data_IF_668788404791
#
_entry.id   IF_668788404791
#
_cell.length_a   1.000
_cell.length_b   1.000
_cell.length_c   1.000
_cell.angle_alpha   90.00
_cell.angle_beta   90.00
_cell.angle_gamma   90.00
#
_symmetry.space_group_name_H-M   'P 1'
#
loop_
_entity.id
_entity.type
_entity.pdbx_description
1 polymer ?
#
# COMPACT_ATOMS: atom_id res chain seq x y z
N UNK A 1 1.96 -3.63 2.74
CA UNK A 1 2.39 -5.17 2.47
C UNK A 1 1.92 -5.30 0.67
N UNK A 2 2.45 -6.52 0.58
CA UNK A 2 2.34 -6.87 -1.00
C UNK A 2 1.47 -7.07 -1.35
N UNK A 3 0.12 -7.69 -0.11
CA UNK A 3 -1.66 -7.25 -0.90
C UNK A 3 -2.07 -6.47 -1.35
N UNK A 4 -1.17 -4.85 -1.38
CA UNK A 4 -1.63 -3.51 -1.63
C UNK A 4 -0.91 -2.79 -2.38
N UNK A 5 0.26 -3.42 -2.78
CA UNK A 5 1.32 -3.11 -3.99
C UNK A 5 2.33 -4.20 -4.27
N UNK A 6 2.19 -5.37 -5.10
CA UNK A 6 2.94 -6.37 -5.12
C UNK A 6 3.99 -6.13 -6.19
N UNK A 7 3.73 -5.50 -7.16
CA UNK A 7 4.69 -4.77 -8.01
C UNK A 7 6.33 -4.92 -8.13
N UNK A 8 6.90 -4.19 -6.60
CA UNK A 8 8.49 -4.31 -6.43
C UNK A 8 8.15 -5.45 -6.40
N UNK A 9 8.05 -6.90 -5.39
CA UNK A 9 8.02 -7.90 -5.27
C UNK A 9 8.19 -8.78 -6.56
N UNK A 10 7.16 -8.75 -7.34
CA UNK A 10 7.03 -9.60 -8.20
C UNK A 10 7.49 -9.32 -9.44
N UNK A 11 7.87 -8.19 -9.65
CA UNK A 11 8.51 -7.41 -11.34
C UNK A 11 9.81 -6.57 -10.73
N UNK A 12 10.27 -6.55 -9.65
CA UNK A 12 11.42 -6.09 -9.43
C UNK A 12 10.70 -4.29 -9.88
N UNK A 13 9.87 -3.81 -9.70
CA UNK A 13 9.47 -2.66 -10.26
C UNK A 13 9.51 -1.24 -9.30
N UNK A 14 10.65 -0.52 -9.96
CA UNK A 14 11.00 0.77 -9.04
C UNK A 14 9.40 1.69 -8.98
N UNK A 15 8.93 1.74 -7.69
CA UNK A 15 8.22 3.42 -7.48
C UNK A 15 8.93 4.64 -6.50
N UNK A 16 8.86 5.59 -6.61
CA UNK A 16 9.88 6.73 -5.86
C UNK A 16 8.99 6.59 -4.86
N UNK A 17 9.57 6.66 -3.43
CA UNK A 17 9.18 6.94 -2.24
C UNK A 17 9.43 8.18 -1.36
N UNK A 18 8.33 9.00 -0.73
CA UNK A 18 8.53 9.99 0.00
C UNK A 18 8.18 9.79 1.20
N UNK A 19 8.59 10.67 1.70
CA UNK A 19 7.86 11.02 3.31
C UNK A 19 7.36 12.40 3.23
N UNK A 20 5.89 12.21 3.47
CA UNK A 20 5.43 13.66 3.58
C UNK A 20 5.27 14.18 5.12
N UNK A 21 5.28 13.69 6.05
CA UNK A 21 5.22 13.53 6.80
C UNK A 21 6.85 15.04 7.74
N UNK A 22 7.77 14.63 6.87
CA UNK A 22 9.19 15.45 7.05
C UNK A 22 9.69 15.91 5.37
N UNK A 23 9.46 16.36 4.72
CA UNK A 23 9.52 16.61 3.27
C UNK A 23 11.02 17.23 3.09
N UNK A 24 11.50 18.12 4.24
CA UNK A 24 12.73 18.38 4.13
C UNK A 24 14.04 17.96 5.32
N UNK A 25 13.82 16.60 5.97
CA UNK A 25 14.74 16.08 6.94
C UNK A 25 15.97 15.81 6.20
N UNK A 26 16.85 15.62 7.03
CA UNK A 26 18.10 15.11 6.31
C UNK A 26 17.90 13.94 5.63
N UNK A 27 18.62 13.24 4.96
CA UNK A 27 18.30 11.89 3.53
C UNK A 27 19.57 10.44 5.03
N UNK A 28 18.44 9.88 4.70
CA UNK A 28 19.16 8.78 5.24
C UNK A 28 18.58 7.51 4.14
N UNK A 29 19.09 6.05 4.69
CA UNK A 29 18.98 4.82 3.27
C UNK A 29 18.00 4.20 4.12
N UNK A 30 17.42 3.45 3.71
CA UNK A 30 16.15 2.55 4.54
C UNK A 30 16.03 1.57 3.45
N UNK A 31 15.20 0.34 4.00
CA UNK A 31 15.20 -0.58 3.44
C UNK A 31 13.84 -0.38 3.75
N UNK A 32 12.46 -0.48 2.49
CA UNK A 32 11.15 -0.22 2.78
C UNK A 32 10.45 -1.56 2.57
N UNK A 33 10.12 -2.14 3.59
CA UNK A 33 8.69 -2.98 3.99
C UNK A 33 7.63 -3.09 4.73
N UNK A 34 6.86 -3.80 3.92
CA UNK A 34 5.37 -3.96 4.50
C UNK A 34 5.12 -4.69 5.64
N UNK A 35 4.23 -5.40 5.98
CA UNK A 35 4.01 -6.26 7.02
C UNK A 35 3.56 -7.70 7.11
N UNK A 36 3.91 -8.11 5.88
CA UNK A 36 3.41 -9.45 5.65
C UNK A 36 4.90 -10.40 5.21
N UNK A 37 4.65 -11.07 6.22
CA UNK A 37 5.64 -12.42 6.66
C UNK A 37 6.76 -12.67 5.57
N UNK A 38 5.99 -12.88 4.31
CA UNK A 38 6.81 -13.11 3.19
C UNK A 38 6.78 -12.08 1.94
N UNK A 39 8.44 -12.03 1.77
CA UNK A 39 9.10 -11.22 0.52
C UNK A 39 8.22 -10.28 0.53
N UNK A 40 8.09 -9.43 1.61
CA UNK A 40 6.99 -8.08 1.82
C UNK A 40 7.97 -6.44 1.97
N UNK A 41 9.25 -6.93 1.04
CA UNK A 41 10.21 -5.36 0.56
C UNK A 41 9.79 -4.82 -0.99
N UNK A 42 9.57 -3.65 -0.57
CA UNK A 42 8.92 -2.38 -1.39
C UNK A 42 9.99 -1.95 -2.16
N UNK A 43 11.19 -1.03 -1.23
CA UNK A 43 12.55 -1.43 -1.95
C UNK A 43 13.49 -1.07 -1.18
N UNK A 44 15.08 -1.61 -1.36
CA UNK A 44 16.21 -1.88 -0.80
C UNK A 44 17.21 -0.58 -0.91
N UNK A 45 18.00 -0.40 0.42
CA UNK A 45 18.81 1.10 -0.01
C UNK A 45 18.63 2.30 -0.49
N UNK A 46 17.15 2.82 -0.19
CA UNK A 46 16.49 3.90 -1.19
C UNK A 46 16.68 5.26 0.17
N UNK A 47 16.89 5.96 -0.29
CA UNK A 47 17.48 7.35 0.00
C UNK A 47 15.79 8.02 0.43
N UNK A 48 16.07 8.14 1.39
CA UNK A 48 14.59 9.05 2.15
C UNK A 48 14.71 10.00 3.56
N UNK A 49 13.95 11.54 3.41
CA UNK A 49 14.17 11.99 4.45
C UNK A 49 13.79 11.18 5.57
N UNK A 50 14.70 11.52 6.67
CA UNK A 50 14.58 10.76 8.27
C UNK A 50 12.95 10.54 8.52
N UNK A 51 12.63 8.90 8.65
CA UNK A 51 11.42 8.97 8.75
C UNK A 51 11.31 8.08 10.12
N UNK A 52 10.04 8.64 11.28
CA UNK A 52 10.12 8.11 12.43
C UNK A 52 8.81 7.51 12.08
N UNK A 53 8.53 6.81 13.53
CA UNK A 53 7.02 6.27 13.74
C UNK A 53 5.82 7.32 13.79
N UNK A 54 4.28 6.65 12.79
CA UNK A 54 3.49 7.76 12.73
C UNK A 54 3.91 8.39 11.36
N UNK A 55 5.12 8.23 10.85
CA UNK A 55 5.28 9.14 9.23
C UNK A 55 4.10 8.72 8.17
N UNK A 56 3.87 9.52 7.53
CA UNK A 56 3.29 9.36 6.44
C UNK A 56 4.50 8.76 5.13
N UNK A 57 4.06 7.83 4.42
CA UNK A 57 5.06 7.68 3.05
C UNK A 57 4.06 7.90 1.97
N UNK A 58 4.55 7.89 0.91
CA UNK A 58 3.79 7.98 0.01
C UNK A 58 4.41 7.10 -1.33
N UNK A 59 3.79 6.16 -2.31
CA UNK A 59 4.45 5.32 -3.13
C UNK A 59 4.35 5.87 -4.04
N UNK A 60 4.45 6.39 -4.89
CA UNK A 60 4.18 6.86 -6.27
C UNK A 60 4.33 6.39 -7.01
N UNK A 61 3.38 6.53 -8.52
CA UNK A 61 3.20 5.89 -10.02
C UNK A 61 2.19 4.42 -9.67
N UNK A 62 1.88 4.37 -8.71
CA UNK A 62 1.49 3.40 -8.27
C UNK A 62 -0.39 2.92 -8.02
N UNK A 63 -0.89 4.23 -8.79
CA UNK A 63 -2.59 3.94 -8.71
C UNK A 63 -3.34 3.76 -9.57
N UNK A 64 -2.38 3.34 -10.77
CA UNK A 64 -3.28 2.42 -11.74
C UNK A 64 -3.17 0.70 -11.49
N UNK A 65 -2.18 0.39 -10.34
CA UNK A 65 -1.58 -0.30 -10.36
C UNK A 65 -2.23 -0.96 -8.57
N UNK A 66 -2.07 -0.06 -7.48
CA UNK A 66 -2.60 -0.44 -6.24
C UNK A 66 -3.73 -1.52 -6.07
N UNK A 67 -4.85 -0.92 -6.19
CA UNK A 67 -6.11 -1.43 -6.29
C UNK A 67 -6.14 -2.89 -6.88
N UNK A 68 -5.81 -2.44 -8.17
CA UNK A 68 -6.55 -3.75 -8.90
C UNK A 68 -5.14 -4.73 -8.96
N UNK A 69 -3.93 -4.69 -8.79
CA UNK A 69 -3.22 -5.83 -8.24
C UNK A 69 -3.55 -6.14 -6.83
N UNK A 70 -4.65 -6.01 -6.33
CA UNK A 70 -4.70 -6.08 -4.76
C UNK A 70 -5.00 -7.14 -4.41
N UNK A 71 -4.95 -7.75 -3.12
CA UNK A 71 -5.62 -8.95 -2.79
C UNK A 71 -5.63 -9.35 -1.61
N UNK A 72 -6.58 -10.31 -1.04
CA UNK A 72 -7.17 -10.28 0.25
C UNK A 72 -5.73 -11.29 1.35
N UNK A 73 -4.55 -11.56 0.37
CA UNK A 73 -3.75 -12.31 1.40
C UNK A 73 -3.91 -12.37 2.51
N UNK A 74 -3.09 -13.12 3.39
CA UNK A 74 -3.68 -13.45 4.99
C UNK A 74 -4.75 -12.62 5.53
N UNK A 75 -6.12 -12.61 4.88
CA UNK A 75 -7.35 -12.05 4.82
C UNK A 75 -7.14 -10.60 5.43
N UNK A 76 -6.16 -10.35 4.62
CA UNK A 76 -6.38 -8.11 5.01
C UNK A 76 -7.24 -7.75 3.92
N UNK A 77 -7.65 -6.65 4.65
CA UNK A 77 -8.46 -5.70 3.29
C UNK A 77 -7.98 -4.98 2.20
N UNK A 78 -8.49 -4.97 1.01
CA UNK A 78 -7.89 -3.75 0.09
C UNK A 78 -8.31 -2.62 0.29
N UNK A 79 -7.51 -1.77 -0.25
CA UNK A 79 -6.95 -0.25 0.65
C UNK A 79 -8.57 0.24 -0.53
N UNK A 80 -8.89 1.45 0.30
CA UNK A 80 -9.66 2.17 -0.01
C UNK A 80 -9.01 3.16 -1.57
N UNK A 81 -9.64 3.60 -2.50
CA UNK A 81 -9.29 4.85 -3.25
C UNK A 81 -9.65 5.62 -3.76
N UNK A 82 -8.95 6.76 -3.29
CA UNK A 82 -9.39 8.13 -3.47
C UNK A 82 -9.10 8.85 -5.08
N UNK A 83 -10.11 9.78 -5.63
CA UNK A 83 -9.68 10.54 -6.70
C UNK A 83 -9.62 11.95 -6.39
N UNK A 84 -8.06 12.82 -6.50
CA UNK A 84 -8.13 13.93 -6.18
C UNK A 84 -8.28 14.95 -7.68
N UNK A 85 -9.36 15.68 -7.84
CA UNK A 85 -9.45 16.02 -8.91
C UNK A 85 -9.66 17.70 -8.94
N UNK A 86 -9.38 18.16 -9.24
CA UNK A 86 -9.66 19.80 -9.20
C UNK A 86 -9.34 20.24 -7.49
N UNK A 87 -8.80 20.36 -6.97
CA UNK A 87 -8.10 20.51 -5.64
C UNK A 87 -9.09 19.77 -4.43
N UNK A 88 -9.92 18.84 -5.01
CA UNK A 88 -10.91 18.17 -4.58
C UNK A 88 -10.53 16.65 -4.03
N UNK A 89 -10.87 15.99 -3.06
CA UNK A 89 -10.68 14.71 -2.56
C UNK A 89 -12.09 14.23 -2.68
N UNK A 90 -12.19 12.69 -3.97
CA UNK A 90 -13.61 12.52 -3.92
C UNK A 90 -13.35 10.85 -3.18
N UNK A 91 -13.87 10.36 -2.35
CA UNK A 91 -13.65 8.51 -2.34
C UNK A 91 -14.39 7.92 -3.33
N UNK A 92 -13.51 7.27 -4.16
CA UNK A 92 -14.40 6.78 -5.30
C UNK A 92 -13.94 4.98 -4.69
N UNK A 93 -14.12 4.47 -3.87
CA UNK A 93 -14.22 3.01 -3.47
C UNK A 93 -13.55 2.81 -1.97
N UNK A 94 -14.52 2.49 -1.33
CA UNK A 94 -14.94 2.07 0.43
C UNK A 94 -13.27 1.47 0.96
N UNK A 95 -12.56 1.54 1.87
CA UNK A 95 -11.65 0.25 1.93
C UNK A 95 -12.70 -0.88 2.77
N UNK A 96 -12.01 -2.49 2.10
CA UNK A 96 -12.85 -3.75 2.34
C UNK A 96 -12.69 -3.64 3.95
N UNK A 97 -14.07 -4.55 4.31
CA UNK A 97 -14.46 -4.82 5.97
C UNK A 97 -14.53 -6.35 5.92
N UNK A 98 -14.83 -6.80 7.12
CA UNK A 98 -14.69 -8.19 7.00
C UNK A 98 -15.94 -8.92 6.38
N UNK A 99 -17.19 -8.24 6.35
CA UNK A 99 -17.96 -8.47 5.50
C UNK A 99 -17.83 -8.74 4.07
N UNK A 100 -17.11 -8.12 3.30
CA UNK A 100 -16.30 -7.95 2.14
C UNK A 100 -15.58 -9.30 1.25
N UNK A 101 -15.36 -9.77 2.78
CA UNK A 101 -14.32 -11.08 2.38
C UNK A 101 -15.10 -12.21 2.25
N UNK A 102 -15.96 -12.03 3.36
CA UNK A 102 -17.07 -13.54 3.49
C UNK A 102 -18.21 -13.39 2.46
N UNK A 103 -18.34 -11.98 1.95
CA UNK A 103 -20.00 -12.38 0.82
C UNK A 103 -20.33 -13.61 0.04
N UNK A 104 -19.40 -14.00 -0.51
CA UNK A 104 -19.44 -14.86 -1.40
C UNK A 104 -19.00 -16.48 -1.11
N UNK A 105 -18.88 -16.39 0.58
CA UNK A 105 -18.65 -17.80 1.35
C UNK A 105 -20.42 -18.25 1.66
N UNK A 106 -20.24 -19.48 1.03
CA UNK A 106 -21.56 -20.30 1.34
C UNK A 106 -21.21 -21.26 2.43
N UNK A 107 -22.28 -20.77 3.65
CA UNK A 107 -22.27 -21.81 4.89
C UNK A 107 -22.12 -23.46 4.34
N UNK A 108 -21.30 -24.20 4.76
CA UNK A 108 -21.61 -25.61 5.22
C UNK A 108 -23.26 -25.49 5.73
N UNK A 109 -24.24 -26.52 4.96
CA UNK A 109 -25.52 -26.91 6.00
C UNK A 109 -25.28 -28.01 7.54
N UNK A 110 -26.02 -27.97 8.22
CA UNK A 110 -26.04 -28.99 9.18
C UNK A 110 -25.71 -30.46 8.58
#
# INVERSE_FOLDING_TARGET
>A
GLNQLIRPMFYNAYHPIENLSHPNGSVQTYTVVGNVCETDTFAEDRPLNQVREGDLLCIRNAGAYGFEMASSYNARFRPAEVLFRAGEMHLIRRRETLDDLLHLQIPLGD
#
